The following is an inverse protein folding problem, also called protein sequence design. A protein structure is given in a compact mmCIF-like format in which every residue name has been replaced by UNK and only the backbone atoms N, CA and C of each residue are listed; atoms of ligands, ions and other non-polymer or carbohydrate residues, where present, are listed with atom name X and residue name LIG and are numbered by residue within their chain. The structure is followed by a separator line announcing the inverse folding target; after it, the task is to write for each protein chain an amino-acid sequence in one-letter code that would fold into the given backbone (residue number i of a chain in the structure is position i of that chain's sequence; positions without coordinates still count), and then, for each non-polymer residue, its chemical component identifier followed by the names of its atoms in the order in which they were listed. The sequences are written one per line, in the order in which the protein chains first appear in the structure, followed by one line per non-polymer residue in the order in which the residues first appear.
data_IF_888148877557
#
_entry.id   IF_888148877557
#
_cell.length_a   1.000
_cell.length_b   1.000
_cell.length_c   1.000
_cell.angle_alpha   90.00
_cell.angle_beta   90.00
_cell.angle_gamma   90.00
#
_symmetry.space_group_name_H-M   'P 1'
#
loop_
_entity.id
_entity.type
_entity.pdbx_description
1 polymer ?
#
# COMPACT_ATOMS: atom_id res chain seq x y z
N UNK A 1 -27.31 -13.32 28.27
CA UNK A 1 -27.23 -12.64 29.71
C UNK A 1 -25.92 -11.27 29.59
N UNK A 2 -26.00 -10.15 29.38
CA UNK A 2 -25.51 -9.02 29.44
C UNK A 2 -24.47 -8.75 29.94
N UNK A 3 -22.83 -8.89 29.62
CA UNK A 3 -21.82 -8.16 30.57
C UNK A 3 -22.48 -6.64 30.34
N UNK A 4 -22.84 -6.18 29.46
CA UNK A 4 -23.39 -4.56 29.37
C UNK A 4 -23.64 -4.02 30.59
N UNK A 5 -24.12 -4.06 31.67
CA UNK A 5 -25.12 -3.66 32.73
C UNK A 5 -24.37 -3.23 33.40
N UNK A 6 -22.92 -3.73 33.57
CA UNK A 6 -22.03 -3.29 34.91
C UNK A 6 -21.32 -1.71 34.72
N UNK A 7 -21.05 -1.02 33.78
CA UNK A 7 -19.97 0.21 33.30
C UNK A 7 -20.51 1.20 33.58
N UNK A 8 -22.14 1.27 34.14
CA UNK A 8 -22.61 2.52 34.05
C UNK A 8 -22.69 3.49 35.41
N UNK A 9 -21.71 3.46 36.53
CA UNK A 9 -21.69 3.93 37.84
C UNK A 9 -19.84 3.89 37.33
N UNK A 10 -19.25 4.05 37.20
CA UNK A 10 -18.01 4.76 36.88
C UNK A 10 -17.70 6.15 37.07
N UNK A 11 -18.02 7.11 37.73
CA UNK A 11 -17.52 8.85 38.31
C UNK A 11 -16.70 8.87 36.99
N UNK A 12 -17.39 10.00 35.78
CA UNK A 12 -16.13 10.99 35.05
C UNK A 12 -15.35 11.15 35.85
N UNK A 13 -13.79 10.45 35.58
CA UNK A 13 -12.65 11.02 36.69
C UNK A 13 -12.52 12.21 34.91
N UNK A 14 -12.00 13.25 35.85
CA UNK A 14 -11.41 14.29 34.49
C UNK A 14 -10.19 13.08 33.68
N UNK A 15 -10.00 13.15 32.35
CA UNK A 15 -8.92 12.84 31.49
C UNK A 15 -7.98 12.93 32.39
N UNK A 16 -7.07 12.01 32.87
CA UNK A 16 -5.95 12.67 33.48
C UNK A 16 -4.88 13.14 32.79
N UNK A 17 -4.06 14.20 33.47
CA UNK A 17 -3.58 15.30 32.64
C UNK A 17 -2.48 14.69 31.70
N UNK A 18 -2.75 14.70 30.03
CA UNK A 18 -2.11 14.11 29.29
C UNK A 18 -1.07 14.51 29.43
N UNK A 19 -0.11 13.56 29.83
CA UNK A 19 1.24 13.45 30.21
C UNK A 19 2.04 14.38 29.15
N UNK A 20 3.03 15.29 29.09
CA UNK A 20 3.22 16.08 28.36
C UNK A 20 4.14 14.74 27.12
N UNK A 21 4.08 14.44 25.98
CA UNK A 21 4.52 13.67 24.99
C UNK A 21 5.11 14.79 23.95
N UNK A 22 5.08 16.00 23.92
CA UNK A 22 5.42 16.80 23.07
C UNK A 22 6.74 16.93 22.58
N UNK A 23 7.39 16.07 23.52
CA UNK A 23 8.94 16.03 24.18
C UNK A 23 9.87 14.25 23.08
N UNK A 24 8.47 13.59 22.12
CA UNK A 24 8.49 12.41 21.96
C UNK A 24 8.54 12.92 20.25
N UNK A 25 9.55 12.35 19.29
CA UNK A 25 10.13 12.52 18.40
C UNK A 25 10.45 11.24 17.41
N UNK A 26 9.04 10.93 16.88
CA UNK A 26 8.88 9.88 16.73
C UNK A 26 9.35 9.36 14.44
N UNK A 27 10.44 8.67 14.31
CA UNK A 27 10.84 8.33 13.52
C UNK A 27 10.20 7.11 12.85
N UNK A 28 9.88 7.10 11.13
CA UNK A 28 9.48 6.00 10.89
C UNK A 28 9.77 6.40 9.39
N UNK A 29 10.29 5.16 9.17
CA UNK A 29 10.31 4.66 7.50
C UNK A 29 9.58 5.10 6.57
N UNK A 30 9.97 5.48 5.69
CA UNK A 30 9.04 5.58 4.71
C UNK A 30 8.89 4.07 3.09
N UNK A 31 8.69 2.92 4.54
CA UNK A 31 9.55 2.05 3.73
C UNK A 31 7.94 0.89 3.59
N UNK A 32 8.35 0.23 2.37
CA UNK A 32 7.54 -0.97 1.98
C UNK A 32 5.56 -1.10 2.35
N UNK A 33 5.05 -1.62 3.33
CA UNK A 33 3.70 -1.69 3.70
C UNK A 33 3.45 -0.46 4.41
N UNK A 34 4.43 0.51 4.73
CA UNK A 34 4.38 2.32 5.46
C UNK A 34 3.62 2.64 4.35
N UNK A 35 4.06 2.56 2.89
CA UNK A 35 3.13 3.30 1.75
C UNK A 35 2.07 3.05 1.43
N UNK A 36 1.39 2.13 2.28
CA UNK A 36 -0.50 1.54 2.41
C UNK A 36 -0.84 2.32 3.36
N UNK A 37 -0.11 2.39 4.76
CA UNK A 37 -0.80 2.21 5.65
C UNK A 37 -0.11 3.67 6.60
N UNK A 38 0.53 4.71 5.83
CA UNK A 38 1.39 5.59 6.64
C UNK A 38 0.11 6.45 7.42
N UNK A 39 -1.03 6.67 7.10
CA UNK A 39 -2.11 7.89 7.68
C UNK A 39 -2.70 6.84 8.95
N UNK A 40 -2.82 5.51 8.63
CA UNK A 40 -2.90 4.75 10.28
C UNK A 40 -1.98 5.58 11.12
N UNK A 41 -0.32 5.27 10.92
CA UNK A 41 0.24 6.03 11.58
C UNK A 41 0.39 7.40 12.06
N UNK A 42 -0.09 7.97 11.26
CA UNK A 42 -0.03 9.60 11.61
C UNK A 42 -1.33 9.60 12.63
N UNK A 43 -2.57 8.93 12.02
CA UNK A 43 -3.45 9.32 12.83
C UNK A 43 -3.78 8.57 14.67
N UNK A 44 -2.72 7.72 14.45
CA UNK A 44 -2.31 6.99 16.02
C UNK A 44 -1.36 8.07 16.77
N UNK A 45 -0.39 8.27 16.18
CA UNK A 45 0.52 8.98 17.04
C UNK A 45 0.21 10.43 17.56
N UNK A 46 -0.11 10.95 16.64
CA UNK A 46 -1.58 12.20 16.51
C UNK A 46 -2.55 12.35 18.06
N UNK A 47 -3.01 11.26 17.75
CA UNK A 47 -3.92 10.74 18.57
C UNK A 47 -3.61 10.54 20.27
N UNK A 48 -1.87 10.08 20.29
CA UNK A 48 -1.41 9.89 21.74
C UNK A 48 -0.69 10.89 22.00
N UNK A 49 -0.88 12.40 21.44
CA UNK A 49 -0.71 13.64 21.74
C UNK A 49 1.45 13.69 21.18
N UNK A 50 1.92 12.92 20.45
CA UNK A 50 3.38 13.01 20.28
C UNK A 50 3.47 14.16 19.44
N UNK A 51 5.07 14.44 19.87
CA UNK A 51 5.21 15.97 19.21
C UNK A 51 5.75 15.80 17.73
N UNK A 52 6.21 15.33 17.23
CA UNK A 52 7.02 15.54 15.92
C UNK A 52 6.59 14.08 15.34
N UNK A 53 6.25 13.88 14.08
CA UNK A 53 6.46 12.61 13.40
C UNK A 53 7.50 12.67 12.32
N UNK A 54 8.82 12.03 11.75
CA UNK A 54 9.49 11.88 10.94
C UNK A 54 9.38 10.97 9.87
N UNK A 55 9.52 10.84 8.67
CA UNK A 55 9.66 10.09 7.99
C UNK A 55 11.28 10.34 7.37
N UNK A 56 11.45 9.27 6.69
CA UNK A 56 12.94 8.98 6.14
C UNK A 56 12.41 10.04 4.49
N UNK A 57 13.47 10.29 4.08
CA UNK A 57 13.30 10.51 2.64
C UNK A 57 13.28 9.39 1.58
N UNK A 58 12.66 9.87 0.16
CA UNK A 58 12.01 8.53 -0.91
C UNK A 58 13.88 7.75 -0.80
N UNK A 59 13.63 6.68 -1.17
CA UNK A 59 14.92 5.76 -1.84
C UNK A 59 15.20 6.46 -2.50
N UNK A 60 16.86 6.14 -2.54
CA UNK A 60 17.94 6.86 -3.66
C UNK A 60 19.65 5.93 -3.08
N UNK A 61 19.93 5.80 -4.67
CA UNK A 61 21.38 5.29 -4.32
C UNK A 61 22.23 5.90 -3.20
N UNK A 62 22.01 7.69 -3.05
CA UNK A 62 22.93 8.23 -2.13
C UNK A 62 22.22 7.64 -0.73
N UNK A 63 21.01 7.79 -0.55
CA UNK A 63 20.65 7.41 1.00
C UNK A 63 21.44 5.81 1.15
N UNK A 64 20.95 4.68 0.45
CA UNK A 64 21.40 3.65 0.73
C UNK A 64 23.08 3.66 0.96
N UNK A 65 24.02 4.19 -0.05
CA UNK A 65 25.15 4.36 0.13
C UNK A 65 26.25 5.15 1.68
N UNK A 66 25.38 6.16 1.73
CA UNK A 66 25.38 6.77 3.04
C UNK A 66 25.63 6.20 4.05
N UNK A 67 24.00 5.37 4.39
CA UNK A 67 23.24 5.49 6.11
C UNK A 67 22.95 3.89 5.94
N UNK A 68 23.32 3.08 4.58
CA UNK A 68 22.70 1.59 4.33
C UNK A 68 23.46 0.66 4.43
N UNK A 69 24.66 1.01 3.87
CA UNK A 69 25.97 -0.04 2.83
C UNK A 69 26.31 -0.45 4.56
N UNK A 70 26.73 -1.94 4.23
CA UNK A 70 27.25 -3.01 4.73
C UNK A 70 26.41 -3.53 6.24
N UNK A 71 25.12 -2.81 5.87
CA UNK A 71 24.08 -3.01 7.26
C UNK A 71 23.13 -3.99 6.48
N UNK A 72 23.30 -5.27 5.81
CA UNK A 72 22.08 -5.97 5.44
C UNK A 72 23.12 -7.32 5.67
N UNK A 73 22.24 -8.21 6.24
CA UNK A 73 22.64 -9.71 6.76
C UNK A 73 22.38 -10.52 6.03
N UNK A 74 21.33 -10.39 5.14
CA UNK A 74 20.01 -11.46 4.35
C UNK A 74 20.10 -11.17 2.80
N UNK A 75 19.89 -11.86 1.87
CA UNK A 75 19.42 -12.04 0.65
C UNK A 75 18.37 -11.98 0.48
N UNK A 76 17.72 -10.63 -0.24
CA UNK A 76 16.56 -9.87 0.10
C UNK A 76 16.16 -9.26 -1.32
N UNK A 77 14.97 -9.01 -1.41
CA UNK A 77 14.19 -8.22 -2.91
C UNK A 77 14.99 -6.83 -2.34
N UNK A 78 15.27 -5.91 -3.49
CA UNK A 78 15.59 -4.38 -3.26
C UNK A 78 14.74 -3.86 -2.38
N UNK A 79 13.38 -3.75 -2.42
CA UNK A 79 12.59 -3.25 -1.22
C UNK A 79 13.26 -3.71 0.31
N UNK A 80 13.62 -4.55 0.51
CA UNK A 80 13.89 -5.12 1.76
C UNK A 80 15.11 -4.43 2.09
N UNK A 81 16.16 -4.53 1.16
CA UNK A 81 17.54 -4.04 1.23
C UNK A 81 17.52 -2.21 1.36
N UNK A 82 16.34 -1.81 0.96
CA UNK A 82 16.69 -0.70 0.58
C UNK A 82 16.23 0.02 2.79
N UNK A 83 15.76 -0.77 3.46
CA UNK A 83 15.40 -0.23 4.72
C UNK A 83 16.78 0.03 5.48
N UNK A 84 18.00 -0.81 5.92
CA UNK A 84 18.72 -0.36 6.18
C UNK A 84 19.64 1.33 5.78
N UNK A 85 19.10 1.76 4.26
CA UNK A 85 18.79 3.36 4.18
C UNK A 85 17.82 4.48 4.77
N UNK A 86 16.89 3.50 4.73
CA UNK A 86 15.77 4.37 5.89
C UNK A 86 15.96 4.52 7.01
N UNK A 87 16.18 3.20 7.83
CA UNK A 87 16.50 3.32 9.19
C UNK A 87 18.16 4.10 9.83
N UNK A 88 19.27 3.87 8.99
CA UNK A 88 20.16 4.46 8.98
C UNK A 88 20.01 6.14 8.87
N UNK A 89 19.40 6.63 7.85
CA UNK A 89 19.05 8.27 7.84
C UNK A 89 18.00 8.56 9.02
N UNK A 90 17.17 8.11 9.36
CA UNK A 90 16.44 8.12 10.61
C UNK A 90 17.45 8.45 12.00
N UNK A 91 18.43 7.48 12.44
CA UNK A 91 19.18 7.75 13.24
C UNK A 91 20.27 9.50 13.46
N UNK A 92 20.24 10.14 12.30
CA UNK A 92 20.63 11.24 12.00
C UNK A 92 19.53 12.48 11.76
N UNK A 93 18.24 12.46 12.00
CA UNK A 93 17.22 12.71 12.61
C UNK A 93 17.21 13.56 13.82
N UNK A 94 16.45 14.30 14.00
CA UNK A 94 15.93 14.49 15.58
C UNK A 94 14.40 14.18 15.58
N UNK A 95 14.95 12.69 16.37
CA UNK A 95 13.79 11.69 16.97
C UNK A 95 14.56 11.18 17.98
N UNK A 96 13.73 10.49 18.87
CA UNK A 96 14.19 9.81 19.82
C UNK A 96 13.66 8.56 20.24
N UNK A 97 12.31 8.28 19.41
CA UNK A 97 11.63 6.84 19.22
C UNK A 97 11.72 6.59 17.49
N UNK A 98 12.63 5.45 17.15
CA UNK A 98 12.52 5.02 15.59
C UNK A 98 11.52 3.91 16.15
N UNK A 99 10.66 4.17 14.93
CA UNK A 99 9.22 2.78 15.33
C UNK A 99 9.51 2.44 13.69
N UNK A 100 9.70 1.41 13.64
CA UNK A 100 9.34 0.26 12.30
C UNK A 100 8.52 -0.91 12.76
N UNK A 101 7.64 -0.69 12.24
CA UNK A 101 6.31 -1.60 12.42
C UNK A 101 6.54 -3.13 11.53
N UNK A 102 6.34 -4.50 11.78
CA UNK A 102 6.54 -5.75 11.71
C UNK A 102 5.26 -6.05 11.29
N UNK A 103 4.70 -5.36 10.15
CA UNK A 103 3.13 -5.65 9.55
C UNK A 103 2.94 -6.81 9.06
N UNK A 104 1.88 -7.89 10.31
CA UNK A 104 1.62 -8.97 9.51
C UNK A 104 0.89 -9.14 8.69
N UNK A 105 -0.02 -8.44 8.73
CA UNK A 105 -1.24 -8.72 7.63
C UNK A 105 -2.19 -6.95 7.55
N UNK A 106 -2.22 -6.80 6.40
CA UNK A 106 -2.65 -5.76 5.71
C UNK A 106 -4.33 -5.31 5.68
N UNK A 107 -4.63 -4.17 6.50
CA UNK A 107 -6.21 -3.93 5.67
C UNK A 107 -6.38 -3.39 4.21
N UNK A 108 -7.02 -4.13 3.79
CA UNK A 108 -7.85 -4.86 2.31
C UNK A 108 -9.40 -4.72 2.81
N UNK A 109 -9.34 -4.02 1.21
CA UNK A 109 -11.26 -4.35 0.75
C UNK A 109 -11.47 -5.58 0.45
N UNK A 110 -10.67 -6.54 0.12
CA UNK A 110 -10.85 -8.02 -0.10
C UNK A 110 -11.31 -9.10 1.19
N UNK A 111 -10.90 -8.46 2.08
CA UNK A 111 -11.28 -9.29 3.48
C UNK A 111 -12.29 -9.71 3.81
N UNK A 112 -12.78 -11.08 4.23
CA UNK A 112 -13.86 -11.44 4.16
C UNK A 112 -14.57 -12.31 2.62
N UNK A 113 -13.84 -11.53 1.53
CA UNK A 113 -13.72 -12.58 0.21
C UNK A 113 -12.62 -13.61 -0.22
N UNK A 114 -11.36 -13.38 0.65
CA UNK A 114 -10.43 -14.02 0.20
C UNK A 114 -10.01 -14.57 1.85
N UNK A 115 -9.23 -15.78 1.44
CA UNK A 115 -8.76 -16.48 2.59
C UNK A 115 -8.03 -15.55 3.62
N UNK A 116 -7.23 -14.96 2.96
CA UNK A 116 -6.42 -14.17 4.13
C UNK A 116 -5.82 -13.23 4.02
N UNK A 117 -5.25 -11.88 4.35
CA UNK A 117 -4.59 -10.86 4.16
C UNK A 117 -3.57 -10.43 4.47
N UNK A 118 -2.61 -11.57 4.29
CA UNK A 118 -0.96 -11.66 4.92
C UNK A 118 -0.34 -10.59 4.16
N UNK A 119 1.04 -10.24 5.06
CA UNK A 119 1.81 -9.28 4.50
C UNK A 119 3.06 -10.62 3.57
N UNK A 120 4.06 -9.63 2.90
CA UNK A 120 4.77 -10.68 2.41
C UNK A 120 6.25 -11.08 3.93
N UNK A 121 6.42 -12.11 4.24
CA UNK A 121 7.35 -12.83 5.67
C UNK A 121 8.48 -11.67 5.16
N UNK A 122 9.01 -11.85 4.08
CA UNK A 122 10.52 -11.02 4.14
C UNK A 122 9.91 -9.25 4.48
N UNK A 123 9.35 -8.80 4.45
CA UNK A 123 8.77 -7.68 4.77
C UNK A 123 8.69 -7.34 5.72
N UNK A 124 7.82 -8.51 6.26
CA UNK A 124 6.66 -8.86 8.02
C UNK A 124 8.90 -8.23 8.97
N UNK A 125 9.51 -9.05 8.43
CA UNK A 125 10.88 -9.72 9.38
C UNK A 125 11.89 -8.82 9.08
N UNK A 126 11.83 -8.10 8.05
CA UNK A 126 13.00 -6.77 7.59
C UNK A 126 13.23 -6.37 8.44
N UNK A 127 13.15 -5.70 9.78
CA UNK A 127 13.64 -4.98 10.74
C UNK A 127 14.61 -6.17 11.55
N UNK A 128 13.62 -7.15 11.69
CA UNK A 128 14.51 -8.16 12.89
C UNK A 128 15.94 -8.24 12.07
N UNK A 129 16.24 -8.64 10.84
CA UNK A 129 17.30 -8.93 10.15
C UNK A 129 18.42 -7.63 9.88
N UNK A 130 17.56 -6.47 9.56
CA UNK A 130 18.59 -5.60 9.52
C UNK A 130 19.06 -4.74 10.89
N UNK A 131 17.89 -4.94 11.85
CA UNK A 131 18.23 -4.26 13.22
C UNK A 131 20.19 -5.07 13.66
N UNK A 132 20.06 -6.18 13.16
CA UNK A 132 21.79 -6.61 13.51
C UNK A 132 22.93 -6.10 12.95
N UNK A 133 22.55 -5.11 11.64
CA UNK A 133 23.63 -4.32 10.82
C UNK A 133 23.90 -3.17 12.02
N UNK A 134 22.91 -2.68 12.71
CA UNK A 134 22.99 -1.49 13.64
C UNK A 134 23.39 -1.94 15.31
N UNK A 135 23.61 -3.44 15.53
CA UNK A 135 23.85 -3.65 16.53
C UNK A 135 25.00 -4.56 16.89
N UNK A 136 25.46 -5.20 15.86
CA UNK A 136 26.40 -6.03 16.19
C UNK A 136 27.93 -6.11 16.18
N UNK A 137 28.59 -4.79 15.90
CA UNK A 137 29.88 -3.88 16.17
C UNK A 137 29.63 -2.99 16.89
N UNK A 138 28.33 -2.24 17.54
CA UNK A 138 28.17 -1.36 18.37
C UNK A 138 26.55 -1.22 18.23
N UNK A 139 25.80 -0.79 19.85
CA UNK A 139 24.51 -0.30 19.46
C UNK A 139 24.72 1.05 19.11
N UNK A 140 24.15 1.83 17.66
CA UNK A 140 23.73 2.79 17.02
C UNK A 140 23.04 3.52 17.76
N UNK A 141 21.73 2.35 18.20
CA UNK A 141 20.23 3.32 18.88
C UNK A 141 20.84 3.85 20.49
N UNK A 142 21.46 3.10 21.29
CA UNK A 142 21.75 3.38 22.33
C UNK A 142 22.87 4.27 22.57
N UNK A 143 23.16 4.48 21.79
CA UNK A 143 24.75 5.71 21.58
C UNK A 143 23.93 6.98 21.65
N UNK A 144 23.33 6.73 20.48
CA UNK A 144 22.22 8.36 20.13
C UNK A 144 20.80 8.60 21.30
N UNK A 145 20.77 7.25 22.15
CA UNK A 145 19.25 7.77 23.02
C UNK A 145 18.20 7.56 22.59
N UNK A 146 17.95 6.92 20.97
CA UNK A 146 17.13 6.21 20.21
C UNK A 146 16.70 5.03 20.40
N UNK A 147 15.09 4.74 20.91
CA UNK A 147 14.92 3.45 21.29
C UNK A 147 14.00 2.88 20.35
N UNK A 148 14.53 2.01 19.53
CA UNK A 148 13.59 1.25 18.48
C UNK A 148 12.67 0.06 18.59
N UNK A 149 11.76 0.51 18.19
CA UNK A 149 10.73 -0.37 18.93
C UNK A 149 10.00 -0.73 17.46
N UNK A 150 9.87 -2.36 17.28
CA UNK A 150 9.18 -2.96 16.04
C UNK A 150 8.32 -3.81 16.32
N UNK A 151 7.10 -3.41 16.49
CA UNK A 151 5.54 -4.19 17.35
C UNK A 151 5.58 -4.66 16.24
N UNK A 152 4.92 -5.87 16.89
CA UNK A 152 3.94 -6.66 15.73
C UNK A 152 2.84 -6.44 14.94
N UNK A 153 2.09 -6.08 14.01
CA UNK A 153 1.12 -4.97 13.49
C UNK A 153 -0.04 -6.07 13.17
N UNK A 154 -0.67 -6.78 13.21
CA UNK A 154 -1.48 -7.87 12.43
C UNK A 154 -3.23 -7.12 12.36
N UNK A 155 -3.09 -6.17 11.52
CA UNK A 155 -4.28 -5.02 10.64
C UNK A 155 -5.40 -6.15 10.11
N UNK A 156 -5.08 -7.35 9.73
CA UNK A 156 -6.20 -8.51 9.68
C UNK A 156 -6.85 -8.93 11.23
N UNK A 157 -6.55 -8.43 11.94
CA UNK A 157 -7.40 -8.61 13.49
C UNK A 157 -7.40 -7.37 14.36
N UNK A 158 -7.75 -6.44 14.05
CA UNK A 158 -7.86 -5.08 14.34
C UNK A 158 -8.15 -4.82 16.47
N UNK A 159 -8.76 -6.25 16.54
CA UNK A 159 -8.96 -6.52 18.22
C UNK A 159 -8.13 -6.51 18.71
N UNK A 160 -6.86 -7.06 18.34
CA UNK A 160 -5.72 -6.82 18.80
C UNK A 160 -4.66 -6.20 18.79
N UNK A 161 -4.90 -5.15 17.92
CA UNK A 161 -3.93 -4.18 17.42
C UNK A 161 -3.75 -3.19 18.58
N UNK A 162 -4.66 -2.54 19.80
CA UNK A 162 -4.41 -2.04 21.04
C UNK A 162 -3.11 -2.76 21.74
N UNK A 163 -3.35 -4.22 21.74
CA UNK A 163 -2.65 -4.70 22.59
C UNK A 163 -1.31 -5.14 22.45
N UNK A 164 -1.07 -5.64 21.04
CA UNK A 164 0.25 -5.30 20.83
C UNK A 164 0.99 -4.19 20.65
N UNK A 165 0.13 -3.21 20.28
CA UNK A 165 1.34 -1.92 20.07
C UNK A 165 1.53 -1.34 21.88
N UNK A 166 0.37 -1.21 22.89
CA UNK A 166 0.63 -1.21 23.55
C UNK A 166 2.16 -1.24 24.88
N UNK A 167 1.61 -2.95 24.48
CA UNK A 167 2.91 -3.93 24.94
C UNK A 167 4.23 -3.18 24.41
N UNK A 168 4.16 -3.01 23.19
CA UNK A 168 6.00 -2.66 22.66
C UNK A 168 5.59 -1.04 22.94
N UNK A 169 4.85 -0.15 23.30
CA UNK A 169 5.15 1.23 23.38
C UNK A 169 4.92 1.83 24.85
N UNK A 170 4.57 0.95 25.94
CA UNK A 170 4.30 1.70 27.23
C UNK A 170 5.55 1.62 27.70
N UNK A 171 6.89 1.24 27.43
CA UNK A 171 8.23 1.41 27.93
C UNK A 171 8.85 2.66 27.67
N UNK A 172 8.74 3.23 26.31
CA UNK A 172 8.95 4.18 25.79
C UNK A 172 7.89 5.37 25.64
N UNK A 173 6.90 5.04 25.77
CA UNK A 173 5.74 6.22 25.86
C UNK A 173 5.30 6.47 27.44
N UNK A 174 5.58 7.48 28.25
CA UNK A 174 5.32 6.81 29.27
C UNK A 174 3.81 7.53 29.91
N UNK A 175 3.34 6.80 30.80
CA UNK A 175 1.94 6.72 30.75
C UNK A 175 0.85 6.38 30.12
N UNK A 176 1.40 5.43 28.90
CA UNK A 176 1.26 4.82 28.25
C UNK A 176 -0.03 3.81 28.97
N UNK A 177 -1.55 4.11 28.42
CA UNK A 177 -2.57 2.94 28.73
C UNK A 177 -2.81 2.22 28.00
N UNK A 178 -3.25 0.93 27.81
CA UNK A 178 -4.19 0.70 26.94
C UNK A 178 -5.35 0.91 26.52
N UNK A 179 -5.74 1.77 27.42
CA UNK A 179 -7.10 2.23 26.76
C UNK A 179 -6.75 3.37 26.13
N UNK A 180 -6.26 4.49 26.35
CA UNK A 180 -5.01 5.63 25.41
C UNK A 180 -4.93 5.49 23.79
N UNK A 181 -4.11 3.70 24.14
CA UNK A 181 -4.08 2.73 22.55
C UNK A 181 -4.77 2.61 21.67
N UNK A 182 -5.84 2.40 22.40
CA UNK A 182 -7.23 1.85 22.18
C UNK A 182 -7.97 2.93 21.09
N UNK A 183 -8.24 3.96 21.68
CA UNK A 183 -8.81 5.21 21.42
C UNK A 183 -7.65 5.82 20.09
N UNK A 184 -6.32 5.51 20.27
CA UNK A 184 -5.37 5.80 18.85
C UNK A 184 -5.51 5.01 17.72
N UNK A 185 -5.62 3.65 18.16
CA UNK A 185 -5.94 2.86 16.95
C UNK A 185 -7.13 2.97 16.56
N UNK A 186 -8.00 3.39 16.42
CA UNK A 186 -9.27 4.15 15.93
C UNK A 186 -9.74 5.17 15.38
N UNK A 187 -8.51 6.38 15.81
CA UNK A 187 -8.18 7.25 15.58
C UNK A 187 -7.63 7.14 13.57
N UNK A 188 -6.57 5.65 14.16
CA UNK A 188 -5.45 6.00 13.01
C UNK A 188 -6.30 5.02 11.85
N UNK A 189 -6.86 4.22 12.32
CA UNK A 189 -7.96 3.85 11.09
C UNK A 189 -9.11 4.33 10.64
N UNK A 190 -9.50 5.70 11.55
CA UNK A 190 -10.33 6.97 10.91
C UNK A 190 -9.21 7.65 9.45
N UNK A 191 -8.53 7.95 10.19
CA UNK A 191 -7.21 8.52 9.33
C UNK A 191 -7.20 7.71 7.69
N UNK A 192 -6.76 6.78 7.88
CA UNK A 192 -6.41 5.58 7.04
C UNK A 192 -8.06 5.54 6.03
N UNK A 193 -8.82 5.31 6.52
CA UNK A 193 -10.17 5.47 5.87
C UNK A 193 -10.44 6.67 5.15
N UNK A 194 -10.44 7.93 5.43
CA UNK A 194 -10.51 9.10 5.16
C UNK A 194 -9.81 9.42 3.73
N UNK A 195 -8.33 8.82 4.02
CA UNK A 195 -7.45 9.11 3.36
C UNK A 195 -7.76 8.35 1.91
N UNK A 196 -8.52 6.55 2.18
CA UNK A 196 -8.69 5.76 1.24
C UNK A 196 -9.93 6.15 0.20
N UNK A 197 -10.80 6.74 1.12
CA UNK A 197 -11.81 7.69 0.36
C UNK A 197 -11.33 8.66 -0.25
N UNK A 198 -11.11 9.71 -0.10
CA UNK A 198 -10.64 11.10 -0.94
C UNK A 198 -9.96 10.40 -1.94
N UNK A 199 -8.53 9.27 -2.01
CA UNK A 199 -8.09 8.66 -2.95
C UNK A 199 -9.14 8.07 -4.44
N UNK A 200 -10.21 6.86 -3.88
CA UNK A 200 -10.77 6.78 -4.51
C UNK A 200 -12.01 7.16 -5.50
N UNK A 201 -12.48 8.29 -4.64
CA UNK A 201 -13.34 9.36 -4.97
C UNK A 201 -12.81 10.54 -6.09
N UNK A 202 -10.75 10.60 -5.94
CA UNK A 202 -10.02 11.12 -6.91
C UNK A 202 -10.26 10.07 -8.14
N UNK A 203 -9.46 9.03 -8.13
CA UNK A 203 -9.51 7.94 -9.02
C UNK A 203 -10.91 7.59 -9.78
N UNK A 204 -12.23 7.66 -9.30
CA UNK A 204 -13.58 7.94 -9.98
C UNK A 204 -13.65 8.84 -10.97
N UNK A 205 -12.97 10.34 -10.50
CA UNK A 205 -13.10 11.56 -11.44
C UNK A 205 -11.72 11.57 -12.47
N UNK A 206 -11.06 10.79 -12.42
CA UNK A 206 -10.46 10.41 -13.54
C UNK A 206 -10.91 9.50 -14.41
N UNK A 207 -11.69 8.36 -13.81
CA UNK A 207 -12.16 7.61 -14.65
C UNK A 207 -13.68 8.26 -15.72
N UNK A 208 -14.44 9.39 -15.08
CA UNK A 208 -15.25 9.99 -15.51
C UNK A 208 -14.48 10.81 -15.81
N UNK A 209 -13.32 11.57 -16.27
CA UNK A 209 -12.93 12.50 -17.50
C UNK A 209 -12.44 11.61 -18.72
N UNK A 210 -12.12 10.62 -17.99
CA UNK A 210 -11.81 9.27 -19.36
C UNK A 210 -12.87 8.86 -19.60
N UNK A 211 -13.63 8.77 -19.46
CA UNK A 211 -15.22 8.55 -19.96
C UNK A 211 -15.72 9.81 -20.87
N UNK A 212 -15.77 11.10 -20.39
CA UNK A 212 -16.29 11.93 -20.78
C UNK A 212 -15.66 12.60 -22.47
N UNK A 213 -14.48 12.08 -22.33
CA UNK A 213 -13.35 12.90 -23.44
C UNK A 213 -12.82 11.65 -24.11
N UNK A 214 -13.55 10.50 -23.95
CA UNK A 214 -13.00 8.94 -24.86
C UNK A 214 -11.61 8.52 -24.69
N UNK A 215 -10.91 9.20 -23.71
CA UNK A 215 -9.41 8.73 -23.48
C UNK A 215 -9.03 7.83 -22.88
N UNK A 216 -7.98 7.07 -23.15
CA UNK A 216 -7.46 5.90 -22.35
C UNK A 216 -6.80 6.55 -20.90
N UNK A 217 -6.75 5.74 -20.31
CA UNK A 217 -6.23 5.27 -18.79
C UNK A 217 -5.34 4.30 -18.47
N UNK A 218 -3.96 4.17 -17.93
CA UNK A 218 -2.92 3.53 -17.76
C UNK A 218 -3.36 2.53 -15.86
N UNK A 219 -3.59 1.95 -15.86
CA UNK A 219 -3.64 0.87 -14.28
C UNK A 219 -1.96 0.56 -14.38
N UNK A 220 -1.56 0.84 -13.05
CA UNK A 220 -0.56 0.46 -12.53
C UNK A 220 -0.96 -0.66 -11.13
N UNK A 221 0.03 -1.85 -11.60
CA UNK A 221 -0.31 -3.33 -10.50
C UNK A 221 0.92 -3.35 -10.35
N UNK A 222 1.16 -2.79 -8.72
CA UNK A 222 2.48 -3.13 -8.22
C UNK A 222 2.20 -3.18 -6.83
N UNK A 223 3.29 -3.53 -6.16
CA UNK A 223 3.40 -3.45 -4.53
C UNK A 223 2.84 -2.14 -4.03
N UNK A 224 2.60 -1.40 -2.61
CA UNK A 224 2.14 0.12 -2.53
C UNK A 224 3.54 0.81 -2.59
N UNK A 225 4.78 0.34 -2.29
CA UNK A 225 6.59 0.88 -1.88
C UNK A 225 6.47 1.31 -3.23
N UNK A 226 5.81 0.77 -4.23
CA UNK A 226 6.58 1.14 -5.63
C UNK A 226 6.26 3.02 -6.19
N UNK A 227 5.20 3.53 -4.92
CA UNK A 227 5.26 4.71 -5.20
C UNK A 227 6.51 5.52 -4.62
N UNK A 228 7.07 5.07 -4.15
CA UNK A 228 8.39 5.31 -3.92
C UNK A 228 9.31 5.31 -5.01
N UNK A 229 10.08 6.85 -5.61
CA UNK A 229 10.92 7.30 -6.45
C UNK A 229 11.97 6.36 -6.81
N UNK A 230 12.45 5.94 -5.66
CA UNK A 230 13.97 4.95 -5.84
C UNK A 230 13.42 3.29 -6.27
N UNK A 231 11.88 3.21 -5.71
CA UNK A 231 11.47 1.85 -6.08
C UNK A 231 11.12 1.37 -7.12
N UNK A 232 10.22 2.55 -7.19
CA UNK A 232 9.31 2.64 -8.58
C UNK A 232 9.82 3.50 -9.91
N UNK A 233 10.87 4.13 -9.60
CA UNK A 233 12.01 4.48 -10.74
C UNK A 233 10.17 5.61 -11.46
N UNK A 234 9.80 5.86 -10.89
CA UNK A 234 8.79 7.10 -11.63
C UNK A 234 8.27 6.90 -12.73
N UNK A 235 7.95 5.48 -13.07
CA UNK A 235 7.72 5.15 -14.50
C UNK A 235 6.34 5.47 -14.78
N UNK A 236 5.52 5.92 -13.90
CA UNK A 236 4.14 6.16 -13.69
C UNK A 236 3.98 7.37 -14.54
N UNK A 237 4.72 8.39 -12.98
CA UNK A 237 4.68 10.04 -13.76
C UNK A 237 5.29 10.15 -15.59
N UNK A 238 6.02 9.02 -15.98
CA UNK A 238 6.53 9.28 -17.31
C UNK A 238 5.79 9.24 -18.57
N UNK A 239 4.23 8.73 -17.88
CA UNK A 239 3.28 9.10 -19.22
C UNK A 239 2.24 10.28 -19.02
N UNK A 240 2.28 10.85 -17.97
CA UNK A 240 1.62 12.34 -17.76
C UNK A 240 2.03 13.09 -18.76
N UNK A 241 3.39 13.61 -19.17
CA UNK A 241 3.40 14.34 -19.88
C UNK A 241 2.46 13.97 -21.98
N UNK A 242 2.61 12.89 -21.69
CA UNK A 242 2.00 12.35 -23.39
C UNK A 242 0.32 12.63 -22.69
N UNK A 243 -0.19 12.95 -21.99
CA UNK A 243 -1.51 13.20 -21.75
C UNK A 243 -2.47 11.75 -20.62
N UNK A 244 -1.86 10.72 -20.53
CA UNK A 244 -1.98 9.20 -19.90
C UNK A 244 -2.48 9.27 -18.30
N UNK A 245 -3.79 9.76 -17.94
CA UNK A 245 -3.88 9.71 -16.57
C UNK A 245 -3.55 7.65 -16.39
N UNK A 246 -2.84 8.04 -14.61
CA UNK A 246 -2.34 6.91 -14.28
C UNK A 246 -3.04 6.37 -13.05
N UNK A 247 -4.05 5.60 -13.03
CA UNK A 247 -4.57 4.76 -12.18
C UNK A 247 -4.13 3.80 -10.91
N UNK A 248 -4.09 3.82 -10.18
CA UNK A 248 -3.43 2.67 -8.85
C UNK A 248 -4.25 1.91 -8.65
N UNK A 249 -4.42 0.66 -8.34
CA UNK A 249 -5.16 -0.42 -7.93
C UNK A 249 -6.08 -0.44 -6.60
N UNK A 250 -4.98 -0.18 -5.49
CA UNK A 250 -5.54 -0.25 -4.54
C UNK A 250 -5.82 1.39 -4.14
N UNK A 251 -6.25 1.92 -5.10
CA UNK A 251 -7.48 3.15 -4.88
C UNK A 251 -8.12 3.41 -5.99
N UNK A 252 -8.93 2.16 -6.71
CA UNK A 252 -9.95 1.72 -7.68
C UNK A 252 -11.58 2.08 -6.93
N UNK A 253 -11.84 3.40 -7.52
CA UNK A 253 -13.20 2.97 -7.57
C UNK A 253 -14.15 1.45 -6.98
N UNK A 254 -14.88 1.89 -5.50
CA UNK A 254 -15.78 0.41 -5.16
C UNK A 254 -16.96 0.66 -4.69
N UNK A 255 -17.45 2.02 -5.33
CA UNK A 255 -19.32 2.07 -5.59
C UNK A 255 -19.87 1.08 -6.05
N UNK A 256 -20.86 0.64 -5.51
CA UNK A 256 -22.15 -0.58 -5.59
C UNK A 256 -22.29 -0.64 -7.40
N UNK A 257 -22.77 0.95 -7.63
CA UNK A 257 -23.07 1.02 -8.97
C UNK A 257 -22.30 0.52 -10.13
N UNK A 258 -20.59 1.05 -9.87
CA UNK A 258 -19.75 0.49 -10.84
C UNK A 258 -19.57 -0.29 -11.20
N UNK A 259 -19.28 -1.47 -9.47
CA UNK A 259 -19.19 -2.83 -9.62
C UNK A 259 -19.96 -3.40 -9.97
N UNK A 260 -21.32 -3.23 -10.18
CA UNK A 260 -22.26 -3.87 -10.39
C UNK A 260 -22.60 -3.91 -12.44
N UNK A 261 -21.93 -2.31 -12.64
CA UNK A 261 -22.01 -2.50 -14.49
C UNK A 261 -21.17 -3.03 -14.63
N UNK A 262 -19.69 -3.41 -14.38
CA UNK A 262 -18.33 -4.09 -14.37
C UNK A 262 -18.68 -5.67 -14.25
N UNK A 263 -19.07 -5.79 -12.91
CA UNK A 263 -19.20 -7.28 -12.57
C UNK A 263 -20.50 -8.45 -12.62
N UNK A 264 -21.23 -7.47 -12.61
CA UNK A 264 -22.72 -7.99 -11.88
C UNK A 264 -23.24 -9.15 -13.08
N UNK A 265 -23.17 -8.92 -13.90
CA UNK A 265 -23.64 -10.20 -15.14
C UNK A 265 -22.90 -11.35 -14.81
N UNK A 266 -21.35 -11.68 -14.53
CA UNK A 266 -21.00 -12.84 -13.88
C UNK A 266 -21.62 -13.41 -12.42
N UNK A 267 -21.91 -12.08 -11.96
CA UNK A 267 -22.28 -12.33 -11.07
C UNK A 267 -24.18 -13.47 -10.73
N UNK A 268 -24.82 -12.47 -11.62
CA UNK A 268 -25.82 -12.89 -11.83
C UNK A 268 -25.88 -14.54 -12.69
N UNK A 269 -25.00 -14.35 -13.57
CA UNK A 269 -24.66 -15.74 -13.91
C UNK A 269 -24.00 -16.76 -13.18
N UNK A 270 -23.52 -16.67 -11.82
CA UNK A 270 -22.87 -17.39 -10.74
C UNK A 270 -21.82 -18.07 -11.38
N UNK A 271 -21.19 -17.19 -11.97
CA UNK A 271 -19.72 -17.51 -11.98
C UNK A 271 -18.47 -17.13 -11.27
N UNK A 272 -19.25 -16.14 -10.59
CA UNK A 272 -17.91 -15.48 -9.53
C UNK A 272 -19.28 -15.15 -8.01
N UNK A 273 -19.21 -15.02 -6.81
CA UNK A 273 -19.92 -14.75 -6.16
C UNK A 273 -20.09 -13.28 -5.45
N UNK A 274 -19.30 -12.90 -6.28
CA UNK A 274 -19.03 -11.09 -5.63
C UNK A 274 -17.89 -10.09 -6.43
N UNK A 275 -18.45 -8.62 -6.69
CA UNK A 275 -17.46 -7.97 -7.43
C UNK A 275 -15.61 -7.70 -6.86
N UNK A 276 -15.95 -8.80 -5.97
CA UNK A 276 -14.51 -8.70 -5.01
C UNK A 276 -14.04 -10.56 -4.54
N UNK A 277 -14.63 -11.05 -5.60
CA UNK A 277 -14.20 -12.63 -5.68
C UNK A 277 -13.18 -12.71 -6.81
N UNK A 278 -12.54 -13.39 -6.75
CA UNK A 278 -10.77 -13.70 -6.95
C UNK A 278 -10.63 -15.30 -7.20
N UNK A 279 -11.51 -16.43 -6.87
CA UNK A 279 -11.02 -17.63 -5.87
C UNK A 279 -11.27 -18.18 -7.44
N UNK A 280 -12.07 -17.58 -8.71
CA UNK A 280 -12.19 -18.58 -10.31
C UNK A 280 -10.64 -18.57 -10.97
N UNK A 281 -9.36 -17.43 -10.35
CA UNK A 281 -8.19 -17.02 -11.51
C UNK A 281 -7.08 -17.39 -9.72
N UNK A 282 -7.77 -17.35 -8.75
CA UNK A 282 -6.32 -17.44 -7.93
C UNK A 282 -7.09 -17.96 -6.68
N UNK A 283 -6.86 -19.63 -6.53
CA UNK A 283 -7.17 -19.91 -5.24
C UNK A 283 -6.73 -20.06 -3.92
N UNK A 284 -5.04 -19.35 -4.05
CA UNK A 284 -4.24 -19.46 -2.92
C UNK A 284 -4.09 -18.18 -2.35
N UNK A 285 -5.06 -17.58 -2.53
CA UNK A 285 -6.14 -16.11 -1.78
C UNK A 285 -5.30 -15.50 -0.11
N UNK A 286 -3.85 -15.82 0.01
CA UNK A 286 -3.92 -15.47 1.28
C UNK A 286 -2.84 -14.23 1.56
N UNK A 287 -2.17 -13.47 0.31
CA UNK A 287 -1.16 -12.25 0.33
C UNK A 287 -2.11 -11.00 0.14
N UNK A 288 -2.73 -10.13 0.78
CA UNK A 288 -3.25 -8.86 0.52
C UNK A 288 -3.01 -8.12 -0.38
N UNK A 289 -1.76 -7.94 -0.69
CA UNK A 289 -0.91 -7.13 -1.88
C UNK A 289 -0.89 -7.93 -3.14
N UNK A 290 -0.97 -9.35 -3.40
CA UNK A 290 -1.18 -9.91 -4.23
C UNK A 290 -3.10 -10.33 -4.74
N UNK A 291 -3.67 -10.98 -3.86
CA UNK A 291 -4.94 -10.69 -4.04
C UNK A 291 -5.60 -9.29 -4.72
N UNK A 292 -5.03 -8.09 -4.09
CA UNK A 292 -5.71 -6.87 -4.76
C UNK A 292 -4.99 -6.75 -6.11
N UNK A 293 -4.12 -6.98 -6.62
CA UNK A 293 -3.35 -6.71 -7.58
C UNK A 293 -4.11 -7.87 -9.09
N UNK A 294 -4.46 -9.16 -8.26
CA UNK A 294 -5.32 -9.83 -8.81
C UNK A 294 -6.38 -9.71 -9.21
N UNK A 295 -7.30 -8.82 -8.46
CA UNK A 295 -8.33 -8.14 -8.26
C UNK A 295 -8.62 -6.85 -9.28
N UNK A 296 -7.69 -6.21 -9.36
CA UNK A 296 -6.96 -4.82 -10.08
C UNK A 296 -6.82 -5.36 -11.52
N UNK A 297 -6.66 -6.95 -11.81
CA UNK A 297 -6.50 -7.44 -13.19
C UNK A 297 -7.67 -7.50 -13.70
N UNK A 298 -8.64 -7.83 -12.98
CA UNK A 298 -10.02 -7.93 -13.37
C UNK A 298 -10.98 -7.14 -13.72
N UNK A 299 -10.89 -5.98 -12.70
CA UNK A 299 -11.02 -4.48 -12.67
C UNK A 299 -10.69 -4.19 -13.88
N UNK A 300 -9.39 -3.86 -14.54
CA UNK A 300 -9.00 -3.21 -15.64
C UNK A 300 -9.46 -4.08 -16.99
N UNK A 301 -9.26 -5.26 -16.70
CA UNK A 301 -9.78 -6.46 -17.99
C UNK A 301 -11.52 -5.48 -17.86
N UNK A 302 -12.52 -5.48 -17.08
CA UNK A 302 -13.54 -4.78 -17.39
C UNK A 302 -13.61 -3.31 -17.60
N UNK A 303 -13.06 -2.88 -16.97
CA UNK A 303 -13.79 -0.51 -17.55
C UNK A 303 -13.05 -0.35 -18.47
N UNK A 304 -13.57 0.40 -19.18
CA UNK A 304 -13.26 0.20 -20.73
C UNK A 304 -12.30 1.14 -21.21
N UNK A 305 -12.35 2.23 -20.29
CA UNK A 305 -11.50 3.30 -20.46
C UNK A 305 -9.80 2.71 -20.02
N UNK A 306 -9.54 1.73 -19.11
CA UNK A 306 -8.14 1.01 -19.12
C UNK A 306 -7.71 0.42 -20.37
N UNK A 307 -6.94 0.98 -21.19
CA UNK A 307 -6.19 0.34 -22.47
C UNK A 307 -5.06 0.10 -21.86
N UNK A 308 -4.19 0.35 -21.07
CA UNK A 308 -2.89 -0.38 -20.58
C UNK A 308 -2.86 -0.42 -19.07
N UNK A 309 -1.86 -1.94 -18.97
CA UNK A 309 -1.91 -1.94 -17.08
C UNK A 309 -0.32 -2.02 -17.20
N UNK A 310 0.21 -1.85 -16.39
CA UNK A 310 1.94 -1.19 -16.18
C UNK A 310 1.86 -2.00 -15.33
N UNK A 311 2.57 -3.28 -15.53
CA UNK A 311 2.91 -4.68 -13.88
C UNK A 311 4.67 -3.97 -13.48
N UNK A 312 4.18 -3.21 -12.26
CA UNK A 312 5.78 -3.17 -11.29
C UNK A 312 6.40 -4.26 -10.91
N UNK A 313 7.44 -4.80 -10.58
CA UNK A 313 8.07 -5.74 -9.70
C UNK A 313 9.43 -5.48 -9.29
N UNK A 314 10.01 -5.19 -8.48
CA UNK A 314 11.28 -4.80 -7.64
C UNK A 314 11.84 -6.56 -8.00
N UNK A 315 13.38 -6.56 -8.25
CA UNK A 315 14.51 -7.90 -8.58
C UNK A 315 14.38 -8.23 -6.99
N UNK A 316 14.35 -9.42 -7.38
CA UNK A 316 14.01 -10.60 -6.47
C UNK A 316 12.82 -11.23 -5.85
N UNK A 317 11.69 -10.53 -5.86
CA UNK A 317 10.33 -10.16 -5.60
C UNK A 317 9.89 -11.97 -5.60
N UNK A 318 9.83 -12.67 -5.01
CA UNK A 318 9.48 -13.72 -4.62
C UNK A 318 7.96 -13.94 -5.11
N UNK A 319 6.78 -13.23 -4.21
CA UNK A 319 5.59 -13.04 -4.16
C UNK A 319 4.92 -12.86 -5.58
N UNK A 320 5.50 -11.95 -6.03
CA UNK A 320 5.39 -11.57 -7.35
C UNK A 320 5.01 -12.56 -8.71
N UNK A 321 6.64 -13.47 -8.60
CA UNK A 321 6.50 -14.28 -9.44
C UNK A 321 5.93 -15.35 -9.84
N UNK A 322 4.36 -15.43 -9.15
CA UNK A 322 3.61 -16.26 -9.58
C UNK A 322 2.40 -16.20 -9.62
N UNK A 323 2.44 -14.69 -9.66
CA UNK A 323 1.62 -13.53 -10.11
C UNK A 323 1.33 -12.78 -11.95
N UNK A 324 2.55 -12.99 -12.07
CA UNK A 324 2.71 -12.61 -13.81
C UNK A 324 1.74 -13.31 -14.75
N UNK A 325 1.94 -14.59 -14.59
CA UNK A 325 1.04 -14.96 -15.92
C UNK A 325 -0.56 -15.35 -15.47
N UNK A 326 -0.91 -15.31 -14.35
CA UNK A 326 -2.46 -15.45 -14.51
C UNK A 326 -2.91 -13.39 -14.24
N UNK A 327 -1.82 -12.44 -14.22
CA UNK A 327 -2.34 -11.35 -14.44
C UNK A 327 -2.52 -10.99 -15.49
N UNK A 328 -1.48 -11.36 -16.47
CA UNK A 328 -1.20 -10.90 -17.87
C UNK A 328 -2.73 -11.91 -18.34
N UNK A 329 -2.91 -12.82 -18.03
CA UNK A 329 -4.00 -13.94 -19.12
C UNK A 329 -5.09 -13.15 -18.39
N UNK A 330 -5.10 -12.48 -17.52
CA UNK A 330 -6.29 -11.76 -17.10
C UNK A 330 -6.77 -10.48 -17.95
N UNK A 331 -5.41 -9.66 -17.80
CA UNK A 331 -5.95 -8.36 -18.55
C UNK A 331 -6.13 -8.75 -20.26
N UNK A 332 -4.96 -9.37 -20.60
CA UNK A 332 -4.99 -9.98 -21.97
C UNK A 332 -6.15 -10.38 -22.61
N UNK A 333 -7.04 -11.18 -21.94
CA UNK A 333 -8.25 -11.47 -22.50
C UNK A 333 -9.60 -10.72 -22.79
N UNK A 334 -9.56 -9.43 -22.54
CA UNK A 334 -9.99 -8.16 -22.94
C UNK A 334 -9.22 -7.61 -24.11
N UNK A 335 -8.28 -8.33 -24.58
CA UNK A 335 -7.52 -7.24 -25.54
C UNK A 335 -6.73 -5.47 -24.70
N UNK A 336 -6.72 -5.82 -23.69
CA UNK A 336 -6.28 -4.57 -22.65
C UNK A 336 -4.91 -5.06 -23.13
N UNK A 337 -4.13 -4.08 -22.83
CA UNK A 337 -1.92 -3.81 -23.74
C UNK A 337 -1.44 -4.21 -21.86
N UNK A 338 -0.74 -5.02 -21.74
CA UNK A 338 0.10 -5.92 -20.43
C UNK A 338 1.87 -5.29 -20.77
N UNK A 339 2.18 -4.47 -20.21
CA UNK A 339 3.54 -4.22 -19.51
C UNK A 339 4.23 -4.58 -18.85
N UNK A 340 5.28 -5.06 -18.74
CA UNK A 340 6.00 -5.57 -17.29
C UNK A 340 7.12 -4.93 -16.89
N UNK A 341 7.27 -4.21 -15.99
CA UNK A 341 8.88 -3.54 -15.10
C UNK A 341 9.25 -4.93 -14.47
N UNK A 342 9.82 -5.62 -14.86
CA UNK A 342 10.34 -7.27 -14.44
C UNK A 342 11.49 -6.81 -12.77
N UNK A 343 12.01 -5.96 -13.08
CA UNK A 343 13.75 -5.89 -12.40
C UNK A 343 13.53 -5.00 -12.08
N UNK A 344 12.60 -4.02 -11.18
CA UNK A 344 13.33 -2.65 -10.32
C UNK A 344 14.14 -3.19 -9.34
N UNK A 345 15.48 -2.40 -9.55
CA UNK A 345 16.62 -2.61 -8.62
C UNK A 345 17.28 -0.87 -8.70
N UNK A 346 18.47 -0.84 -7.77
CA UNK A 346 19.18 0.35 -7.37
C UNK A 346 19.40 1.23 -8.35
N UNK A 347 19.77 0.58 -9.76
CA UNK A 347 20.06 1.38 -10.49
C UNK A 347 19.66 2.44 -11.82
N UNK A 348 18.54 2.24 -12.04
CA UNK A 348 17.10 3.39 -12.03
C UNK A 348 17.65 3.42 -13.45
N UNK A 349 17.51 3.05 -14.50
CA UNK A 349 18.01 2.97 -15.55
C UNK A 349 17.05 3.80 -16.69
N UNK A 350 17.06 5.36 -16.60
CA UNK A 350 16.41 5.94 -16.54
C UNK A 350 15.94 5.91 -18.40
N UNK A 351 16.94 5.97 -18.94
CA UNK A 351 17.26 5.33 -20.78
C UNK A 351 16.44 4.48 -21.31
N UNK A 352 16.73 3.44 -20.71
CA UNK A 352 15.76 2.52 -21.07
C UNK A 352 14.42 2.52 -20.69
N UNK A 353 13.92 2.94 -19.54
CA UNK A 353 12.56 2.90 -19.31
C UNK A 353 12.01 4.13 -19.79
N UNK A 354 12.65 5.44 -20.40
CA UNK A 354 12.01 6.46 -21.62
C UNK A 354 11.79 5.61 -23.05
N UNK A 355 12.88 5.18 -23.63
CA UNK A 355 12.83 3.75 -24.88
C UNK A 355 10.89 2.92 -24.77
N UNK A 356 10.89 2.45 -23.34
CA UNK A 356 10.17 1.39 -23.08
C UNK A 356 8.65 2.18 -23.23
N UNK A 357 8.44 3.55 -22.25
CA UNK A 357 7.33 4.83 -22.39
C UNK A 357 7.17 5.22 -23.61
N UNK A 358 7.88 5.45 -24.50
CA UNK A 358 7.44 5.90 -25.72
C UNK A 358 7.17 4.80 -26.53
N UNK A 359 7.60 3.51 -26.60
CA UNK A 359 6.85 2.56 -26.96
C UNK A 359 5.68 2.10 -26.35
N UNK A 360 5.39 1.84 -25.47
CA UNK A 360 4.00 2.15 -24.68
C UNK A 360 2.82 3.24 -25.25
N UNK A 361 3.61 3.90 -25.12
CA UNK A 361 2.59 5.46 -26.31
C UNK A 361 1.99 4.91 -27.58
N UNK A 362 2.91 4.89 -28.09
CA UNK A 362 2.92 4.30 -29.33
C UNK A 362 1.82 3.42 -29.58
N UNK A 363 1.46 2.23 -28.90
CA UNK A 363 1.07 1.14 -28.75
C UNK A 363 -0.53 1.43 -28.33
N UNK A 364 -0.34 2.04 -27.22
CA UNK A 364 -1.79 2.82 -26.60
C UNK A 364 -2.09 4.03 -27.28
N UNK A 365 -2.01 4.58 -28.50
CA UNK A 365 -1.84 5.66 -29.50
C UNK A 365 -3.24 4.78 -30.57
N UNK A 366 -2.67 3.68 -31.03
CA UNK A 366 -2.69 2.62 -31.97
C UNK A 366 -3.66 1.56 -31.69
N UNK A 367 -4.01 1.43 -30.63
CA UNK A 367 -4.84 0.05 -30.11
C UNK A 367 -6.03 0.79 -29.15
N UNK A 368 -6.01 1.86 -28.39
CA UNK A 368 -6.37 2.28 -27.15
C UNK A 368 -8.30 2.10 -27.96
N UNK A 369 -8.48 2.95 -28.99
CA UNK A 369 -9.93 3.22 -29.10
C UNK A 369 -10.49 1.75 -29.73
N UNK A 370 -9.92 0.93 -30.19
CA UNK A 370 -10.90 -0.41 -30.81
C UNK A 370 -10.67 -0.72 -29.51
N UNK A 371 -9.94 -1.58 -28.39
CA UNK A 371 -10.02 -1.45 -27.06
C UNK A 371 -11.17 -1.29 -25.80
N UNK A 372 -11.38 0.04 -26.48
CA UNK A 372 -12.31 0.84 -25.39
C UNK A 372 -13.85 0.30 -26.00
N UNK A 373 -14.40 0.11 -27.17
CA UNK A 373 -15.17 -0.29 -28.12
C UNK A 373 -15.57 -1.79 -28.17
N UNK A 374 -14.37 -2.53 -27.86
CA UNK A 374 -15.02 -4.07 -27.70
C UNK A 374 -14.97 -4.36 -26.20
N UNK A 375 -14.40 -3.26 -25.62
CA UNK A 375 -15.15 -3.68 -23.96
C UNK A 375 -16.32 -2.56 -23.80
N UNK A 376 -16.41 -1.58 -24.16
CA UNK A 376 -18.15 -1.05 -24.81
C UNK A 376 -19.04 -2.06 -24.68
N UNK A 377 -19.18 -2.85 -25.86
CA UNK A 377 -19.67 -3.87 -26.76
C UNK A 377 -20.33 -5.09 -26.01
N UNK A 378 -19.28 -5.26 -25.05
CA UNK A 378 -19.48 -6.58 -24.05
C UNK A 378 -20.08 -5.73 -22.53
N UNK A 379 -19.94 -4.93 -21.87
CA UNK A 379 -21.13 -3.94 -20.91
C UNK A 379 -22.51 -3.43 -22.02
N UNK A 380 -22.96 -3.29 -21.07
CA UNK A 380 -24.79 -2.63 -21.01
C UNK A 380 -24.01 -1.04 -21.66
N UNK A 381 -25.29 -0.45 -21.33
CA UNK A 381 -25.04 1.10 -22.01
C UNK A 381 -24.35 1.98 -20.59
N UNK A 382 -23.64 2.87 -20.57
CA UNK A 382 -22.90 3.64 -19.76
C UNK A 382 -23.42 4.11 -18.69
N UNK A 383 -23.26 4.03 -17.79
CA UNK A 383 -23.98 4.67 -16.30
C UNK A 383 -24.15 5.90 -16.83
N UNK A 384 -24.78 6.59 -15.88
CA UNK A 384 -25.28 8.02 -16.06
C UNK A 384 -24.03 9.14 -15.10
N UNK A 385 -24.15 8.36 -14.38
CA UNK A 385 -22.96 8.91 -13.07
C UNK A 385 -21.60 8.88 -13.74
N UNK A 386 -21.04 8.05 -14.70
CA UNK A 386 -19.76 8.45 -15.75
C UNK A 386 -19.91 9.65 -16.06
N UNK A 387 -20.64 9.84 -16.80
CA UNK A 387 -20.97 11.21 -17.95
C UNK A 387 -21.63 12.22 -17.40
N UNK A 388 -21.93 12.29 -16.05
CA UNK A 388 -21.79 13.62 -15.04
C UNK A 388 -20.36 14.09 -14.64
#
# INVERSE_FOLDING_TARGET
MSFLTSLILLKRRPLGSQQDRRSIRVGIPKFLNVWGTHQFWVGFFKALGVGKIIFSSDTSEEQYRTYGKGRITMDSCYPVKALAGHMGELLYKDINLLFVPMIYSLPSFLRGHVVDTLSCTRVMMSVENIRAGFTRERDEFSQRGISLVSPFVPFGEPELLPKYLWESLKEVIPGLTLEETAKAVEEGFRALSDFEKRMREKSLEIIKWCAKNQRPALLVLARPYHMDPGIGHEIDAEFQPYGYPVLWYNYLPLDDWLLDWLFGKEIRAGIIKSPFDISDVWTSSYSSNTNEIIWGAKFSARLPWITGVIRLSSYECGMDQPTFTPVQKIVESSGTLYFKFGELDETKPAGSIKIRVETIVYYLEKYSKDIIEKKLKRLGPIPKELLT
#
